data_IF_227500246801
#
_entry.id   IF_227500246801
#
_cell.length_a   1.000
_cell.length_b   1.000
_cell.length_c   1.000
_cell.angle_alpha   90.00
_cell.angle_beta   90.00
_cell.angle_gamma   90.00
#
_symmetry.space_group_name_H-M   'P 1'
#
loop_
_entity.id
_entity.type
_entity.pdbx_description
1 polymer ?
#
# COMPACT_ATOMS: atom_id res chain seq x y z
N UNK A 1 -5.45 0.52 -42.22
CA UNK A 1 -5.59 1.46 -41.26
C UNK A 1 -5.39 1.26 -39.77
N UNK A 2 -4.35 0.63 -38.75
CA UNK A 2 -4.40 0.66 -37.76
C UNK A 2 -4.84 1.38 -36.60
N UNK A 3 -5.61 1.39 -36.02
CA UNK A 3 -6.20 2.39 -34.67
C UNK A 3 -5.54 2.41 -33.59
N UNK A 4 -4.55 3.05 -33.25
CA UNK A 4 -3.60 3.48 -32.06
C UNK A 4 -4.71 3.75 -30.66
N UNK A 5 -4.77 2.97 -29.51
CA UNK A 5 -5.07 3.20 -28.51
C UNK A 5 -4.56 3.67 -27.27
N UNK A 6 -4.61 5.01 -27.02
CA UNK A 6 -3.52 5.08 -25.12
C UNK A 6 -4.42 4.67 -24.12
N UNK A 7 -4.55 3.81 -23.42
CA UNK A 7 -4.91 3.03 -22.37
C UNK A 7 -4.43 3.92 -20.81
N UNK A 8 -4.35 4.90 -20.18
CA UNK A 8 -3.92 5.42 -19.10
C UNK A 8 -4.43 4.95 -18.07
N UNK A 9 -3.84 4.28 -17.20
CA UNK A 9 -4.24 4.03 -16.09
C UNK A 9 -4.00 4.65 -14.86
N UNK A 10 -4.94 5.22 -13.61
CA UNK A 10 -4.57 5.74 -12.37
C UNK A 10 -4.97 4.87 -11.54
N UNK A 11 -4.44 5.01 -10.42
CA UNK A 11 -5.06 4.43 -9.38
C UNK A 11 -4.44 5.36 -7.90
N UNK A 12 -5.42 5.18 -7.52
CA UNK A 12 -5.46 6.17 -6.45
C UNK A 12 -6.53 4.99 -4.90
N UNK A 13 -5.74 5.77 -3.65
CA UNK A 13 -6.42 4.79 -2.45
C UNK A 13 -7.58 5.64 -2.17
N UNK A 14 -8.75 4.75 -1.47
CA UNK A 14 -10.06 5.53 -0.63
C UNK A 14 -9.50 5.58 0.37
N UNK A 15 -9.99 6.36 0.95
CA UNK A 15 -10.16 6.36 2.82
C UNK A 15 -9.85 5.10 3.67
N UNK A 16 -10.58 4.00 3.27
CA UNK A 16 -9.94 2.96 3.72
C UNK A 16 -9.18 2.25 3.09
N UNK A 17 -8.39 2.31 1.78
CA UNK A 17 -7.54 1.72 1.40
C UNK A 17 -6.45 3.02 2.19
N UNK A 18 -6.07 4.48 2.75
CA UNK A 18 -4.82 4.56 3.37
C UNK A 18 -5.23 4.26 4.63
N UNK A 19 -6.31 4.01 5.87
CA UNK A 19 -6.76 3.26 7.05
C UNK A 19 -5.98 2.17 6.96
N UNK A 20 -6.27 1.18 5.53
CA UNK A 20 -5.60 -0.07 5.50
C UNK A 20 -3.76 0.28 5.51
N UNK A 21 -3.08 1.14 4.62
CA UNK A 21 -2.05 1.35 4.54
C UNK A 21 -1.14 1.70 5.82
N UNK A 22 -2.21 2.16 6.46
CA UNK A 22 -1.09 2.88 7.91
C UNK A 22 -1.33 1.56 9.26
N UNK A 23 -2.17 0.76 8.91
CA UNK A 23 -2.43 0.18 9.99
C UNK A 23 -1.81 -1.23 9.57
N UNK A 24 -1.03 -1.43 7.89
CA UNK A 24 -0.15 -2.36 7.29
C UNK A 24 1.25 -2.05 7.54
N UNK A 25 1.75 -0.80 7.73
CA UNK A 25 2.63 0.03 8.15
C UNK A 25 3.10 0.00 9.66
N UNK A 26 2.23 0.44 10.20
CA UNK A 26 2.01 0.45 11.81
C UNK A 26 2.01 -0.89 12.62
N UNK A 27 1.40 -1.93 11.92
CA UNK A 27 1.24 -2.86 12.66
C UNK A 27 2.42 -3.86 13.58
N UNK A 28 3.61 -3.74 12.39
CA UNK A 28 4.96 -4.84 12.41
C UNK A 28 5.71 -3.51 13.27
N UNK A 29 5.69 -2.28 13.69
CA UNK A 29 6.38 -0.95 14.48
C UNK A 29 5.69 -1.39 15.56
N UNK A 30 4.23 -1.43 15.94
CA UNK A 30 3.99 -1.50 17.35
C UNK A 30 4.31 -3.12 18.13
N UNK A 31 4.17 -4.33 16.77
CA UNK A 31 4.46 -5.51 17.23
C UNK A 31 5.95 -5.97 18.12
N UNK A 32 7.01 -4.93 16.94
CA UNK A 32 8.17 -4.46 17.45
C UNK A 32 8.34 -4.16 18.66
N UNK A 33 7.65 -2.76 18.83
CA UNK A 33 7.86 -2.37 20.24
C UNK A 33 7.58 -2.80 21.22
N UNK A 34 6.24 -4.07 21.67
CA UNK A 34 5.61 -4.70 22.51
C UNK A 34 6.61 -5.60 22.87
N UNK A 35 7.17 -6.03 21.88
CA UNK A 35 8.30 -7.29 21.72
C UNK A 35 9.34 -7.04 22.37
N UNK A 36 10.00 -5.96 22.27
CA UNK A 36 11.26 -4.57 22.84
C UNK A 36 11.01 -5.28 24.20
N UNK A 37 9.68 -3.90 24.77
CA UNK A 37 9.38 -3.89 25.80
C UNK A 37 9.42 -5.42 26.49
N UNK A 38 8.59 -6.74 26.13
CA UNK A 38 8.56 -7.91 26.89
C UNK A 38 10.25 -7.79 27.18
N UNK A 39 10.77 -8.29 26.18
CA UNK A 39 12.28 -8.58 26.54
C UNK A 39 12.50 -8.32 27.44
N UNK A 40 12.77 -6.57 27.77
CA UNK A 40 13.30 -5.89 28.22
C UNK A 40 12.63 -5.64 30.12
N UNK A 41 10.95 -6.30 29.96
CA UNK A 41 10.78 -6.61 31.54
C UNK A 41 11.18 -7.97 31.61
N UNK A 42 11.73 -8.92 31.30
CA UNK A 42 11.63 -10.36 31.37
C UNK A 42 13.25 -10.30 31.72
N UNK A 43 13.75 -9.44 31.58
CA UNK A 43 15.30 -9.26 31.33
C UNK A 43 15.49 -8.74 33.23
N UNK A 44 14.35 -7.51 34.00
CA UNK A 44 14.42 -6.92 34.91
C UNK A 44 14.16 -8.12 36.15
N UNK A 45 12.64 -8.68 35.82
CA UNK A 45 11.56 -9.65 36.69
C UNK A 45 11.36 -10.28 35.62
N UNK A 46 10.86 -11.64 36.33
CA UNK A 46 9.78 -12.53 35.67
C UNK A 46 8.67 -12.13 35.28
N UNK A 47 8.21 -11.04 34.37
CA UNK A 47 7.07 -10.14 34.13
C UNK A 47 6.45 -11.14 33.34
N UNK A 48 4.91 -10.61 33.62
CA UNK A 48 3.88 -11.35 32.92
C UNK A 48 3.89 -10.75 31.50
N UNK A 49 3.80 -12.03 30.58
CA UNK A 49 4.04 -11.81 29.43
C UNK A 49 2.61 -11.27 28.56
N UNK A 50 1.21 -11.11 29.10
CA UNK A 50 0.32 -11.03 29.14
C UNK A 50 0.22 -9.68 27.61
N UNK A 51 0.50 -8.54 28.38
CA UNK A 51 0.21 -7.16 27.72
C UNK A 51 0.92 -7.08 26.45
N UNK A 52 2.53 -8.08 26.78
CA UNK A 52 3.12 -7.62 25.71
C UNK A 52 2.74 -8.47 24.11
N UNK A 53 2.08 -9.89 24.94
CA UNK A 53 1.61 -10.86 24.02
C UNK A 53 0.20 -10.42 23.22
N UNK A 54 -0.94 -9.54 24.13
CA UNK A 54 -1.72 -8.56 23.88
C UNK A 54 -1.41 -7.59 22.13
N UNK A 55 -0.54 -6.74 22.72
CA UNK A 55 0.39 -6.28 21.89
C UNK A 55 0.58 -6.15 20.81
N UNK A 56 1.25 -7.66 20.77
CA UNK A 56 1.96 -8.10 19.40
C UNK A 56 0.91 -8.82 18.22
N UNK A 57 -0.33 -9.64 19.41
CA UNK A 57 -1.79 -10.07 18.76
C UNK A 57 -2.36 -8.66 17.96
N UNK A 58 -2.35 -7.88 18.44
CA UNK A 58 -3.20 -6.94 17.60
C UNK A 58 -2.52 -6.18 16.98
N UNK A 59 -1.31 -5.82 16.75
CA UNK A 59 -0.28 -5.44 15.69
C UNK A 59 -0.49 -6.69 14.37
N UNK A 60 -0.41 -7.51 15.08
CA UNK A 60 -0.21 -8.77 13.77
C UNK A 60 -1.51 -8.28 12.77
N UNK A 61 -2.70 -8.44 13.56
CA UNK A 61 -4.13 -8.24 13.26
C UNK A 61 -4.31 -6.95 12.45
N UNK A 62 -3.42 -5.90 13.09
CA UNK A 62 -3.58 -4.27 11.75
C UNK A 62 -2.71 -4.68 10.90
N UNK A 63 -1.78 -5.50 11.14
CA UNK A 63 -1.17 -5.86 9.63
C UNK A 63 -1.93 -6.04 8.54
N UNK A 64 -2.49 -7.54 9.05
CA UNK A 64 -3.23 -8.39 8.31
C UNK A 64 -4.53 -7.92 7.87
N UNK A 65 -5.57 -7.32 8.55
CA UNK A 65 -6.63 -6.26 7.78
C UNK A 65 -6.06 -5.39 7.28
N UNK A 66 -4.89 -4.53 7.22
CA UNK A 66 -4.13 -3.29 6.66
C UNK A 66 -4.09 -3.81 5.23
N UNK A 67 -3.50 -4.92 5.18
CA UNK A 67 -3.36 -5.58 3.98
C UNK A 67 -4.74 -5.63 2.94
N UNK A 68 -5.81 -6.49 3.85
CA UNK A 68 -6.93 -6.66 2.96
C UNK A 68 -7.37 -5.24 2.41
N UNK A 69 -7.25 -4.15 3.68
CA UNK A 69 -8.20 -2.65 3.18
C UNK A 69 -7.06 -2.05 2.32
N UNK A 70 -5.72 -1.88 1.76
CA UNK A 70 -5.25 -1.66 0.66
C UNK A 70 -5.71 -2.39 -0.58
N UNK A 71 -6.01 -3.45 -0.32
CA UNK A 71 -6.78 -4.11 -1.75
C UNK A 71 -7.74 -3.84 -2.58
N UNK A 72 -8.57 -3.38 -0.95
CA UNK A 72 -10.32 -3.64 -1.54
C UNK A 72 -10.39 -2.11 -1.85
N UNK A 73 -9.60 -0.77 -0.94
CA UNK A 73 -9.89 -0.06 -0.73
C UNK A 73 -9.20 0.58 -1.66
N UNK A 74 -9.07 0.30 -3.28
CA UNK A 74 -8.37 1.11 -4.45
C UNK A 74 -9.32 1.39 -5.73
N UNK A 75 -9.49 2.22 -5.77
CA UNK A 75 -10.03 2.69 -7.54
C UNK A 75 -9.32 3.31 -8.38
N UNK A 76 -9.43 2.62 -9.46
CA UNK A 76 -8.89 2.06 -10.44
C UNK A 76 -9.17 3.15 -11.66
N UNK A 77 -9.22 4.01 -12.75
CA UNK A 77 -9.41 5.04 -13.48
C UNK A 77 -8.90 4.53 -15.25
N UNK A 78 -9.23 4.80 -15.60
CA UNK A 78 -8.84 4.11 -16.87
C UNK A 78 -9.48 4.80 -18.10
N UNK A 79 -8.67 5.36 -18.43
CA UNK A 79 -8.23 6.83 -19.47
C UNK A 79 -8.32 6.14 -20.80
N UNK A 80 -9.20 5.75 -22.03
CA UNK A 80 -9.08 5.30 -23.28
C UNK A 80 -8.85 6.34 -24.27
N UNK A 81 -8.06 6.59 -25.09
CA UNK A 81 -7.87 7.86 -25.99
C UNK A 81 -7.40 6.59 -27.51
N UNK A 82 -8.41 7.30 -28.54
CA UNK A 82 -8.33 6.90 -29.78
C UNK A 82 -7.07 7.71 -30.32
N UNK A 83 -5.59 7.88 -30.63
CA UNK A 83 -4.84 8.22 -31.14
C UNK A 83 -4.92 8.39 -32.53
N UNK A 84 -5.22 9.44 -33.61
CA UNK A 84 -5.12 8.92 -34.35
C UNK A 84 -3.82 9.21 -35.06
N UNK A 85 -3.80 8.07 -36.02
CA UNK A 85 -2.15 7.69 -36.76
C UNK A 85 -1.61 9.17 -37.43
N UNK A 86 -0.88 9.61 -36.67
CA UNK A 86 -0.06 10.98 -36.97
C UNK A 86 0.41 10.44 -38.29
N UNK A 87 -0.18 11.26 -39.72
CA UNK A 87 0.64 10.76 -41.14
C UNK A 87 2.03 10.39 -41.12
N UNK A 88 2.27 9.34 -42.02
CA UNK A 88 3.70 9.22 -41.89
C UNK A 88 4.32 10.60 -43.24
N UNK A 89 5.10 11.09 -42.37
CA UNK A 89 5.06 12.30 -42.66
C UNK A 89 5.96 13.73 -41.95
N UNK A 90 5.39 14.03 -41.32
CA UNK A 90 5.66 14.93 -39.94
C UNK A 90 6.99 14.81 -39.34
N UNK A 91 8.01 15.08 -40.07
CA UNK A 91 9.59 14.88 -38.72
C UNK A 91 9.39 15.95 -37.88
N UNK A 92 9.07 15.22 -36.32
CA UNK A 92 9.21 15.36 -35.35
C UNK A 92 9.89 17.12 -35.00
N UNK A 93 9.30 18.44 -34.32
CA UNK A 93 10.42 19.32 -34.01
C UNK A 93 11.86 19.56 -33.99
N UNK A 94 12.32 18.32 -33.59
CA UNK A 94 13.70 18.00 -33.09
C UNK A 94 14.29 16.93 -33.89
N UNK A 95 13.77 16.63 -34.94
CA UNK A 95 14.70 15.94 -35.99
C UNK A 95 14.97 16.91 -37.11
N UNK A 96 16.13 17.16 -36.81
CA UNK A 96 17.10 18.18 -37.34
C UNK A 96 18.25 16.84 -38.17
#
# INVERSE_FOLDING_TARGET
MAKRFEINTTQQLTNMGMFGAAGFVLGPVVSALCYAWFIREAARSFGDPTLAAIGMILGSLACLIGLVLVIVGRVQSHLVREIEPQPAGVKGLWES
#
